data_IF_122351014107
#
_entry.id   IF_122351014107
#
_cell.length_a   1.000
_cell.length_b   1.000
_cell.length_c   1.000
_cell.angle_alpha   90.00
_cell.angle_beta   90.00
_cell.angle_gamma   90.00
#
_symmetry.space_group_name_H-M   'P 1'
#
loop_
_entity.id
_entity.type
_entity.pdbx_description
1 polymer ?
#
# COMPACT_ATOMS: atom_id res chain seq x y z
N UNK A 1 -49.02 -42.60 18.43
CA UNK A 1 -50.06 -41.10 18.77
C UNK A 1 -49.13 -40.88 19.71
N UNK A 2 -47.72 -39.34 19.90
CA UNK A 2 -48.06 -38.28 18.81
C UNK A 2 -46.25 -38.12 18.85
N UNK A 3 -45.98 -37.01 17.97
CA UNK A 3 -44.41 -36.81 17.61
C UNK A 3 -44.33 -35.20 18.49
N UNK A 4 -43.49 -35.49 19.19
CA UNK A 4 -43.12 -34.40 20.11
C UNK A 4 -42.42 -33.25 19.32
N UNK A 5 -43.02 -32.28 18.36
CA UNK A 5 -42.62 -31.30 17.73
C UNK A 5 -41.65 -30.19 18.36
N UNK A 6 -40.83 -30.02 18.82
CA UNK A 6 -39.54 -28.95 19.55
C UNK A 6 -39.62 -27.89 17.88
N UNK A 7 -40.86 -26.70 18.57
CA UNK A 7 -40.60 -25.53 17.73
C UNK A 7 -38.92 -25.01 17.83
N UNK A 8 -38.72 -24.73 16.81
CA UNK A 8 -37.39 -23.88 16.41
C UNK A 8 -38.01 -22.47 16.58
N UNK A 9 -37.68 -21.93 18.27
CA UNK A 9 -37.92 -20.19 18.32
C UNK A 9 -37.30 -19.60 17.19
N UNK A 10 -37.29 -18.98 16.62
CA UNK A 10 -36.54 -18.00 16.46
C UNK A 10 -35.85 -17.15 17.04
N UNK A 11 -34.73 -17.18 17.62
CA UNK A 11 -33.88 -15.91 18.20
C UNK A 11 -33.78 -15.21 17.57
N UNK A 12 -34.08 -13.95 17.61
CA UNK A 12 -33.54 -12.38 17.14
C UNK A 12 -32.76 -12.48 17.76
N UNK A 13 -31.35 -12.22 17.15
CA UNK A 13 -30.05 -11.93 17.47
C UNK A 13 -30.27 -10.19 17.91
N UNK A 14 -31.02 -9.94 18.10
CA UNK A 14 -30.69 -7.91 18.38
C UNK A 14 -30.54 -7.13 19.27
N UNK A 15 -30.22 -8.14 20.33
CA UNK A 15 -30.36 -7.94 21.87
C UNK A 15 -29.31 -8.35 22.65
N UNK A 16 -28.11 -8.48 22.06
CA UNK A 16 -26.99 -8.61 23.04
C UNK A 16 -26.42 -7.65 24.00
N UNK A 17 -26.92 -7.63 24.98
CA UNK A 17 -26.78 -6.71 26.36
C UNK A 17 -25.43 -6.20 25.92
N UNK A 18 -24.73 -5.31 25.74
CA UNK A 18 -23.44 -4.80 26.00
C UNK A 18 -23.49 -4.35 27.64
N UNK A 19 -22.70 -5.31 27.96
CA UNK A 19 -22.34 -5.43 29.56
C UNK A 19 -21.61 -6.28 29.85
N UNK A 20 -21.10 -6.97 28.97
CA UNK A 20 -19.34 -7.83 29.80
C UNK A 20 -18.19 -7.48 28.83
N UNK A 21 -17.12 -6.75 29.79
CA UNK A 21 -16.05 -6.31 28.99
C UNK A 21 -15.36 -7.87 28.97
N UNK A 22 -16.09 -9.06 28.38
CA UNK A 22 -15.06 -10.21 28.21
C UNK A 22 -13.91 -9.80 27.41
N UNK A 23 -12.67 -10.49 28.21
CA UNK A 23 -11.41 -10.49 27.67
C UNK A 23 -11.60 -10.57 25.90
N UNK A 24 -10.61 -9.94 25.43
CA UNK A 24 -10.56 -10.13 24.07
C UNK A 24 -10.09 -11.17 22.99
N UNK A 25 -9.35 -12.31 24.42
CA UNK A 25 -9.37 -13.84 24.33
C UNK A 25 -10.18 -14.64 24.28
N UNK A 26 -11.60 -14.45 25.60
CA UNK A 26 -12.21 -15.14 25.27
C UNK A 26 -13.74 -14.81 24.37
N UNK A 27 -13.52 -13.76 23.44
CA UNK A 27 -14.34 -13.50 22.36
C UNK A 27 -13.91 -14.11 21.24
N UNK A 28 -12.35 -14.23 21.22
CA UNK A 28 -11.94 -15.16 20.06
C UNK A 28 -12.02 -16.31 19.98
N UNK A 29 -12.23 -16.88 21.12
CA UNK A 29 -12.17 -18.78 21.39
C UNK A 29 -13.25 -19.10 21.13
N UNK A 30 -14.36 -18.07 20.92
CA UNK A 30 -15.91 -18.76 20.54
C UNK A 30 -16.10 -17.89 18.71
N UNK A 31 -15.01 -17.32 18.28
CA UNK A 31 -15.16 -16.64 17.20
C UNK A 31 -14.72 -17.40 16.38
N UNK A 32 -15.68 -17.30 15.22
CA UNK A 32 -16.17 -18.26 14.18
C UNK A 32 -15.65 -17.73 12.85
N UNK A 33 -15.46 -16.64 12.68
CA UNK A 33 -15.00 -15.20 11.59
C UNK A 33 -14.34 -14.57 11.83
N UNK A 34 -13.19 -13.96 11.77
CA UNK A 34 -12.16 -12.21 12.07
C UNK A 34 -12.70 -11.80 10.74
N UNK A 35 -13.30 -10.67 10.82
CA UNK A 35 -13.00 -9.32 10.06
C UNK A 35 -12.43 -8.38 10.06
N UNK A 36 -11.77 -7.98 9.32
CA UNK A 36 -10.20 -7.10 9.28
C UNK A 36 -11.10 -5.87 7.99
N UNK A 37 -10.78 -4.92 8.91
CA UNK A 37 -11.61 -3.04 8.23
C UNK A 37 -10.47 -2.99 8.04
N UNK A 38 -9.12 -3.20 7.45
CA UNK A 38 -8.04 -2.18 7.33
C UNK A 38 -7.93 -2.45 6.02
N UNK A 39 -8.33 -1.29 4.95
CA UNK A 39 -7.78 -1.68 3.42
C UNK A 39 -6.65 -2.36 3.01
N UNK A 40 -5.41 -1.76 3.86
CA UNK A 40 -3.76 -1.68 3.55
C UNK A 40 -3.21 -3.28 4.37
N UNK A 41 -4.19 -3.69 4.91
CA UNK A 41 -4.39 -5.02 5.68
C UNK A 41 -3.62 -6.48 4.36
N UNK A 42 -4.35 -6.48 3.00
CA UNK A 42 -4.18 -7.24 2.51
C UNK A 42 -3.08 -6.69 1.96
N UNK A 43 -2.63 -6.01 0.99
CA UNK A 43 -1.31 -5.41 0.36
C UNK A 43 -0.08 -5.36 1.07
N UNK A 44 -0.49 -5.42 2.81
CA UNK A 44 0.92 -6.07 3.87
C UNK A 44 1.05 -7.16 3.88
N UNK A 45 0.06 -7.76 3.49
CA UNK A 45 0.20 -9.37 3.63
C UNK A 45 0.27 -9.79 2.09
N UNK A 46 0.82 -9.48 0.88
CA UNK A 46 0.74 -9.41 -0.15
C UNK A 46 -0.22 -9.87 -1.19
N UNK A 47 -1.50 -10.30 -0.49
CA UNK A 47 -2.36 -11.56 -0.74
C UNK A 47 -3.52 -10.68 -2.06
N UNK A 48 -3.24 -8.90 -1.46
CA UNK A 48 -4.17 -8.09 -2.44
C UNK A 48 -3.96 -8.67 -3.61
N UNK A 49 -5.17 -8.62 -4.73
CA UNK A 49 -5.16 -8.59 -5.45
C UNK A 49 -4.81 -7.13 -6.49
N UNK A 50 -3.90 -7.50 -7.67
CA UNK A 50 -3.23 -6.47 -8.32
C UNK A 50 -4.49 -6.35 -9.76
N UNK A 51 -4.65 -5.32 -10.20
CA UNK A 51 -5.31 -6.08 -11.49
C UNK A 51 -4.43 -6.27 -12.32
N UNK A 52 -4.99 -7.20 -12.99
CA UNK A 52 -4.20 -8.15 -14.11
C UNK A 52 -4.34 -8.39 -15.43
N UNK A 53 -4.01 -7.91 -16.28
CA UNK A 53 -4.65 -7.31 -17.75
C UNK A 53 -3.45 -6.14 -18.82
N UNK A 54 -4.76 -5.83 -19.29
CA UNK A 54 -4.00 -4.06 -19.97
C UNK A 54 -3.05 -4.08 -20.56
N UNK A 55 -2.47 -5.43 -20.94
CA UNK A 55 -0.67 -6.06 -21.98
C UNK A 55 -1.38 -4.82 -23.35
N UNK A 56 -2.24 -4.54 -23.98
CA UNK A 56 -2.27 -3.81 -24.62
C UNK A 56 -2.06 -2.54 -24.80
N UNK A 57 -2.10 -1.83 -23.25
CA UNK A 57 -2.36 -0.42 -23.26
C UNK A 57 -0.61 0.00 -22.59
N UNK A 58 -0.74 1.17 -22.99
CA UNK A 58 1.03 1.86 -23.02
C UNK A 58 0.78 1.71 -21.09
N UNK A 59 0.09 1.98 -20.34
CA UNK A 59 -0.40 2.13 -19.15
C UNK A 59 -0.10 1.18 -18.61
N UNK A 60 0.92 0.01 -17.76
CA UNK A 60 0.85 -0.60 -17.04
C UNK A 60 0.20 -0.13 -15.56
N UNK A 61 -1.20 -1.41 -15.13
CA UNK A 61 -1.74 -1.27 -14.41
C UNK A 61 -1.60 -2.02 -12.81
N UNK A 62 -0.71 -3.09 -12.82
CA UNK A 62 0.22 -3.96 -12.28
C UNK A 62 0.53 -3.25 -11.32
N UNK A 63 -0.02 -2.71 -10.03
CA UNK A 63 0.91 -2.29 -8.93
C UNK A 63 -0.12 -2.49 -7.70
N UNK A 64 -0.17 -1.77 -6.46
CA UNK A 64 -0.69 -1.03 -5.33
C UNK A 64 -0.34 0.47 -5.49
N UNK A 65 0.81 0.73 -5.00
CA UNK A 65 0.84 1.93 -5.09
C UNK A 65 1.96 2.58 -6.26
N UNK A 66 1.82 3.23 -7.09
CA UNK A 66 2.41 3.98 -8.29
C UNK A 66 3.26 5.53 -7.66
N UNK A 67 4.23 5.45 -8.12
CA UNK A 67 5.17 6.59 -8.25
C UNK A 67 4.44 7.62 -9.33
N UNK A 68 4.02 8.82 -9.12
CA UNK A 68 3.97 10.08 -9.81
C UNK A 68 4.71 10.83 -9.74
N UNK A 69 5.32 11.69 -11.03
CA UNK A 69 6.41 12.95 -11.18
C UNK A 69 5.37 13.74 -11.97
N UNK A 70 5.13 14.89 -11.38
CA UNK A 70 4.53 15.92 -12.37
C UNK A 70 5.39 17.01 -12.48
N UNK A 71 5.80 17.05 -13.75
CA UNK A 71 6.78 18.35 -13.91
C UNK A 71 5.73 19.66 -14.74
N UNK A 72 5.89 20.50 -13.58
CA UNK A 72 5.46 21.79 -14.25
C UNK A 72 6.63 23.01 -14.53
N UNK A 73 6.04 23.50 -15.22
CA UNK A 73 7.11 25.18 -15.22
C UNK A 73 7.75 25.31 -14.33
N UNK A 74 7.22 26.01 -13.46
CA UNK A 74 7.98 26.36 -12.50
C UNK A 74 8.18 25.35 -11.10
N UNK A 75 7.21 24.48 -10.73
CA UNK A 75 7.03 23.75 -9.79
C UNK A 75 6.94 21.92 -9.94
N UNK A 76 7.78 21.30 -9.32
CA UNK A 76 7.94 19.77 -9.57
C UNK A 76 6.87 19.38 -8.16
N UNK A 77 6.17 18.63 -8.41
CA UNK A 77 4.92 17.75 -7.69
C UNK A 77 5.29 15.76 -7.94
N UNK A 78 5.73 15.07 -6.47
CA UNK A 78 5.57 14.15 -6.77
C UNK A 78 4.92 13.26 -5.67
N UNK A 79 4.10 12.64 -6.03
CA UNK A 79 3.18 11.32 -4.88
C UNK A 79 3.08 10.35 -5.28
N UNK A 80 2.43 9.28 -4.05
CA UNK A 80 2.30 8.27 -4.52
C UNK A 80 1.17 7.75 -4.68
N UNK A 81 0.56 7.54 -5.58
CA UNK A 81 -0.97 6.83 -5.84
C UNK A 81 -1.21 6.01 -5.77
N UNK A 82 -2.13 5.17 -4.79
CA UNK A 82 -3.11 4.48 -4.93
C UNK A 82 -3.98 3.93 -5.70
N UNK A 83 -3.80 2.68 -6.80
CA UNK A 83 -4.71 2.36 -7.67
C UNK A 83 -6.40 2.79 -7.44
N UNK A 84 -6.88 2.62 -6.35
CA UNK A 84 -8.26 2.79 -6.29
C UNK A 84 -8.38 4.13 -4.95
N UNK A 85 -7.59 4.58 -4.53
CA UNK A 85 -7.95 5.91 -3.88
C UNK A 85 -7.46 7.04 -4.09
N UNK A 86 -6.35 7.16 -5.11
CA UNK A 86 -5.56 8.26 -5.85
C UNK A 86 -4.24 8.54 -4.90
N UNK A 87 -4.03 9.90 -4.57
CA UNK A 87 -2.46 10.37 -4.32
C UNK A 87 -2.81 10.06 -2.58
N UNK A 88 -1.52 8.84 -2.02
CA UNK A 88 -1.79 8.83 -0.19
C UNK A 88 -1.00 9.71 -0.07
N UNK A 89 0.24 9.79 -1.01
CA UNK A 89 1.45 10.40 -0.20
C UNK A 89 1.84 11.61 -1.37
N UNK A 90 1.99 13.08 -0.77
CA UNK A 90 2.34 13.92 -1.95
C UNK A 90 3.34 14.63 -1.05
N UNK A 91 4.02 15.38 -1.97
CA UNK A 91 5.43 16.20 -1.93
C UNK A 91 5.39 16.97 -3.09
N UNK A 92 5.17 18.70 -2.84
CA UNK A 92 5.24 19.22 -3.77
C UNK A 92 6.18 20.45 -3.46
N UNK A 93 6.71 21.41 -4.39
CA UNK A 93 7.56 22.50 -4.35
C UNK A 93 6.86 23.78 -4.00
N UNK A 94 5.48 23.27 -3.95
CA UNK A 94 4.66 24.54 -3.77
C UNK A 94 4.36 24.46 -2.11
N UNK A 95 5.25 23.69 -1.10
CA UNK A 95 4.43 23.69 0.05
C UNK A 95 5.98 24.70 0.51
N UNK A 96 5.22 25.41 1.72
CA UNK A 96 6.28 26.54 2.28
C UNK A 96 7.41 26.09 2.89
N UNK A 97 7.41 24.65 3.29
CA UNK A 97 8.33 23.96 3.76
C UNK A 97 9.90 23.44 3.16
N UNK A 98 9.26 23.19 1.71
CA UNK A 98 10.36 23.06 0.92
C UNK A 98 10.87 24.32 0.57
N UNK A 99 9.82 25.38 -0.02
CA UNK A 99 10.06 26.75 -1.19
C UNK A 99 11.44 27.17 0.00
N UNK A 100 11.26 27.22 1.48
CA UNK A 100 12.27 28.16 1.88
C UNK A 100 13.41 27.67 1.83
N UNK A 101 13.58 26.65 2.26
CA UNK A 101 14.80 25.60 2.18
C UNK A 101 15.41 25.76 0.32
N UNK A 102 14.72 25.74 -0.79
CA UNK A 102 15.06 25.70 -1.76
C UNK A 102 15.29 26.96 -2.84
N UNK A 103 16.44 26.87 -3.22
CA UNK A 103 16.90 28.23 -4.52
C UNK A 103 16.11 28.40 -5.51
N UNK A 104 15.59 26.97 -6.59
CA UNK A 104 14.91 26.88 -7.13
C UNK A 104 14.60 25.73 -7.40
N UNK A 105 13.12 25.26 -8.02
CA UNK A 105 12.24 24.74 -7.51
C UNK A 105 12.10 23.56 -9.03
N UNK A 106 12.88 23.51 -9.75
CA UNK A 106 12.96 22.85 -10.87
C UNK A 106 14.36 22.16 -11.10
N UNK A 107 15.11 22.59 -10.52
CA UNK A 107 16.63 22.34 -10.55
C UNK A 107 17.15 20.57 -10.00
N UNK A 108 18.39 20.02 -10.31
CA UNK A 108 18.49 19.03 -9.43
C UNK A 108 18.86 19.12 -8.00
N UNK A 109 19.00 19.34 -7.62
CA UNK A 109 18.45 19.78 -5.94
C UNK A 109 17.38 19.62 -5.35
N UNK A 110 16.35 20.22 -6.39
CA UNK A 110 14.97 20.44 -5.83
C UNK A 110 14.60 18.99 -5.56
N UNK A 111 14.80 17.97 -7.08
CA UNK A 111 14.51 16.88 -7.34
C UNK A 111 15.47 15.98 -6.55
N UNK A 112 16.53 16.25 -5.59
CA UNK A 112 16.95 15.45 -4.32
C UNK A 112 16.24 15.77 -3.29
N UNK A 113 16.04 16.79 -2.98
CA UNK A 113 15.66 16.77 -1.69
C UNK A 113 13.76 16.68 -1.88
N UNK A 114 13.23 16.60 -2.91
CA UNK A 114 12.12 15.65 -2.84
C UNK A 114 11.53 14.63 -2.55
N UNK A 115 13.07 13.69 -3.55
CA UNK A 115 12.83 11.96 -3.26
C UNK A 115 13.71 12.13 -1.91
N UNK A 116 14.09 13.23 -0.48
CA UNK A 116 14.41 12.44 0.68
C UNK A 116 12.91 12.80 1.04
N UNK A 117 12.34 13.97 1.36
CA UNK A 117 10.96 14.34 1.93
C UNK A 117 9.92 13.30 1.14
N UNK A 118 10.15 12.50 0.36
CA UNK A 118 9.17 11.51 -0.03
C UNK A 118 9.61 10.06 0.70
N UNK A 119 10.43 10.11 0.68
CA UNK A 119 11.36 8.87 1.20
C UNK A 119 10.75 8.86 3.26
N UNK A 120 11.29 9.59 3.84
CA UNK A 120 11.17 9.87 5.00
C UNK A 120 9.48 9.82 4.82
N UNK A 121 8.42 10.89 3.95
CA UNK A 121 6.66 10.39 4.32
C UNK A 121 6.20 8.95 4.28
N UNK A 122 6.69 8.41 3.17
CA UNK A 122 6.73 6.84 2.90
C UNK A 122 7.21 6.16 4.08
N UNK A 123 8.34 6.26 4.94
CA UNK A 123 8.43 5.46 5.61
C UNK A 123 7.62 5.57 7.68
N UNK A 124 7.56 6.74 7.56
CA UNK A 124 6.30 7.55 8.25
C UNK A 124 4.93 6.87 8.22
N UNK A 125 4.56 6.91 6.91
CA UNK A 125 3.29 6.48 6.89
C UNK A 125 3.15 4.88 6.42
N UNK A 126 4.58 4.23 6.92
CA UNK A 126 4.73 2.69 6.71
C UNK A 126 4.78 1.88 4.95
N UNK A 127 4.86 3.43 4.29
CA UNK A 127 5.40 2.71 2.85
C UNK A 127 6.10 2.16 2.20
N UNK A 128 6.75 1.09 1.74
CA UNK A 128 7.93 0.65 2.13
C UNK A 128 8.52 0.81 0.45
N UNK A 129 7.57 0.06 -0.65
CA UNK A 129 8.10 0.01 -1.62
C UNK A 129 6.45 0.20 -2.70
N UNK A 130 7.38 0.96 -4.18
CA UNK A 130 6.62 1.63 -4.67
C UNK A 130 6.58 1.11 -6.03
N UNK A 131 5.48 1.13 -7.03
CA UNK A 131 5.92 0.95 -8.43
C UNK A 131 6.07 1.99 -9.33
N UNK A 132 7.67 1.73 -9.83
CA UNK A 132 7.90 2.97 -10.94
C UNK A 132 7.43 2.79 -12.23
N UNK A 133 6.92 3.28 -13.03
CA UNK A 133 6.68 3.40 -14.09
C UNK A 133 7.46 3.10 -15.55
N UNK A 134 7.44 2.13 -16.28
CA UNK A 134 8.58 2.19 -16.98
C UNK A 134 8.45 3.29 -18.05
N UNK A 135 8.00 3.85 -18.56
CA UNK A 135 7.72 5.02 -19.33
C UNK A 135 7.98 6.57 -18.68
N UNK A 136 8.55 6.33 -17.38
CA UNK A 136 9.10 7.58 -16.95
C UNK A 136 10.29 7.90 -17.72
N UNK A 137 11.16 9.01 -18.31
CA UNK A 137 11.67 9.14 -18.92
C UNK A 137 12.90 8.97 -17.72
N UNK A 138 13.96 7.90 -18.15
CA UNK A 138 15.14 7.35 -18.13
C UNK A 138 16.48 8.57 -18.31
N UNK A 139 17.03 9.06 -17.36
CA UNK A 139 17.67 9.88 -16.97
C UNK A 139 17.21 11.49 -16.40
N UNK A 140 18.76 12.28 -16.15
CA UNK A 140 18.68 12.90 -15.80
C UNK A 140 18.31 13.36 -14.27
N UNK A 141 17.49 14.79 -14.21
CA UNK A 141 17.07 14.87 -12.51
C UNK A 141 15.94 13.86 -11.98
N UNK A 142 15.08 13.30 -12.72
CA UNK A 142 14.31 11.96 -12.33
C UNK A 142 15.19 10.87 -11.67
N UNK A 143 16.37 10.59 -12.24
CA UNK A 143 17.96 9.64 -11.98
C UNK A 143 17.98 9.72 -10.24
N UNK A 144 17.88 11.17 -10.20
CA UNK A 144 18.86 11.36 -9.03
C UNK A 144 17.68 11.35 -7.76
N UNK A 145 16.42 11.92 -7.83
CA UNK A 145 15.04 11.69 -7.10
C UNK A 145 14.77 9.93 -6.76
N UNK A 146 14.83 9.43 -7.83
CA UNK A 146 14.50 7.82 -7.64
C UNK A 146 16.32 7.71 -6.81
N UNK A 147 17.08 7.91 -7.51
CA UNK A 147 18.61 7.11 -6.30
C UNK A 147 18.27 7.60 -4.45
N UNK A 148 17.85 8.68 -4.45
CA UNK A 148 17.31 9.47 -3.00
C UNK A 148 16.31 8.83 -2.21
N UNK A 149 15.50 8.22 -2.85
CA UNK A 149 14.21 7.47 -3.08
C UNK A 149 15.24 6.24 -2.04
N UNK A 150 15.59 5.49 -2.62
CA UNK A 150 16.20 4.31 -2.71
C UNK A 150 17.18 4.34 -1.56
N UNK A 151 17.43 5.63 -1.49
CA UNK A 151 19.14 5.79 -0.41
C UNK A 151 18.03 5.91 0.90
N UNK A 152 17.01 6.32 0.68
CA UNK A 152 15.97 6.87 1.90
C UNK A 152 14.82 5.19 2.30
N UNK A 153 15.16 3.86 2.08
CA UNK A 153 14.64 2.72 2.30
C UNK A 153 13.53 2.51 1.88
N UNK A 154 13.02 3.24 0.46
CA UNK A 154 11.81 2.92 -0.30
C UNK A 154 12.25 2.01 -1.80
N UNK A 155 11.81 1.14 -1.71
CA UNK A 155 11.92 0.40 -2.97
C UNK A 155 11.31 0.48 -4.51
N UNK A 156 11.82 0.81 -5.40
CA UNK A 156 11.53 1.17 -6.45
C UNK A 156 10.38 0.30 -7.32
N UNK A 157 10.77 -1.64 -6.27
CA UNK A 157 9.62 -2.14 -6.88
C UNK A 157 9.05 -3.00 -6.11
N UNK A 158 8.05 -2.96 -6.09
CA UNK A 158 6.96 -3.65 -5.43
C UNK A 158 7.11 -5.13 -5.60
N UNK A 159 6.51 -5.82 -4.23
CA UNK A 159 6.78 -7.47 -4.16
C UNK A 159 5.46 -7.46 -5.00
N UNK A 160 5.80 -8.85 -5.32
CA UNK A 160 4.87 -9.91 -6.43
C UNK A 160 3.85 -10.31 -5.44
N UNK A 161 2.55 -10.63 -5.87
CA UNK A 161 1.52 -11.03 -5.07
C UNK A 161 1.68 -12.27 -4.77
N UNK A 162 1.79 -12.93 -3.76
CA UNK A 162 1.83 -13.98 -2.88
C UNK A 162 1.04 -15.08 -3.43
N UNK A 163 0.94 -16.07 -4.31
CA UNK A 163 0.40 -17.23 -4.41
C UNK A 163 1.00 -18.43 -3.83
N UNK A 164 0.20 -19.51 -2.92
CA UNK A 164 0.49 -20.67 -2.68
C UNK A 164 0.81 -21.37 -3.38
N UNK A 165 2.33 -21.53 -3.49
CA UNK A 165 2.84 -23.11 -4.30
C UNK A 165 1.76 -24.20 -4.21
N UNK A 166 1.45 -24.78 -5.42
CA UNK A 166 0.98 -26.07 -5.56
C UNK A 166 1.98 -27.03 -4.92
N UNK A 167 2.11 -28.63 -4.58
CA UNK A 167 2.63 -29.66 -4.54
C UNK A 167 3.88 -29.77 -5.59
N UNK A 168 3.78 -29.58 -6.78
CA UNK A 168 4.73 -29.56 -8.31
C UNK A 168 5.33 -27.97 -8.42
N UNK A 169 5.24 -27.46 -8.16
CA UNK A 169 5.86 -25.62 -8.09
C UNK A 169 7.56 -25.81 -7.39
N UNK A 170 8.43 -26.12 -8.00
CA UNK A 170 9.72 -26.07 -7.82
C UNK A 170 10.19 -24.65 -6.37
N UNK A 171 9.68 -23.54 -7.03
CA UNK A 171 9.28 -22.46 -5.88
C UNK A 171 8.42 -22.74 -5.44
N UNK A 172 9.05 -22.12 -3.87
CA UNK A 172 8.13 -21.93 -3.03
C UNK A 172 8.84 -20.72 -2.08
N UNK A 173 8.12 -19.71 -2.58
CA UNK A 173 8.29 -18.54 -1.70
C UNK A 173 8.11 -18.30 -0.84
N UNK A 174 8.65 -17.70 -0.04
CA UNK A 174 8.85 -17.32 2.26
C UNK A 174 7.45 -16.36 2.23
N UNK A 175 6.43 -17.18 3.34
CA UNK A 175 5.08 -16.49 3.69
C UNK A 175 5.17 -15.14 4.06
N UNK A 176 4.30 -14.06 3.36
CA UNK A 176 4.61 -12.75 3.50
C UNK A 176 4.73 -12.19 5.64
N UNK A 177 3.94 -13.06 5.97
CA UNK A 177 3.82 -12.61 7.45
C UNK A 177 5.01 -12.88 8.34
N UNK A 178 5.61 -14.14 7.72
CA UNK A 178 6.77 -14.65 8.44
C UNK A 178 7.98 -13.02 8.11
N UNK A 179 7.50 -12.89 6.88
CA UNK A 179 9.22 -11.55 6.40
C UNK A 179 9.08 -10.31 6.99
N UNK A 180 10.01 -10.21 7.82
CA UNK A 180 9.97 -8.54 8.25
C UNK A 180 10.22 -7.76 7.27
N UNK A 181 9.91 -6.67 7.19
CA UNK A 181 9.66 -5.56 5.69
C UNK A 181 10.74 -4.80 6.66
N UNK A 182 11.99 -4.25 5.62
CA UNK A 182 12.73 -3.86 6.31
C UNK A 182 12.63 -1.95 7.16
#
# INVERSE_FOLDING_TARGET
MSILTRKLGFLNSSRVGLNAISSNAALVDNCTEVSNRNPRNLEMLRIARKPTGYHLERVTRQFWHQLVITRGVRHLEVHVEHIENGPVITASTKEWSLKKCLYSYNDSSAYMNMGRVLAERCLESGIFAVHVSPHLPKGGKVDLLLSKLKEGGVDLVEPKVYKKSQPWDLDRPEKPWDVMEP
#
